data_IF_271143988414
#
_entry.id   IF_271143988414
#
_cell.length_a   1.000
_cell.length_b   1.000
_cell.length_c   1.000
_cell.angle_alpha   90.00
_cell.angle_beta   90.00
_cell.angle_gamma   90.00
#
_symmetry.space_group_name_H-M   'P 1'
#
loop_
_entity.id
_entity.type
_entity.pdbx_description
1 polymer ?
#
# COMPACT_ATOMS: atom_id res chain seq x y z
N UNK A 1 -20.60 6.30 15.78
CA UNK A 1 -19.91 6.29 15.48
C UNK A 1 -19.77 6.74 15.10
N UNK A 2 -19.67 6.81 14.73
CA UNK A 2 -18.74 7.28 13.79
C UNK A 2 -17.96 7.16 13.89
N UNK A 3 -17.63 7.15 13.90
CA UNK A 3 -16.60 7.25 14.07
C UNK A 3 -16.39 8.46 12.99
N UNK A 4 -16.18 8.92 13.27
CA UNK A 4 -15.37 9.77 11.95
C UNK A 4 -14.68 8.97 10.82
N UNK A 5 -15.13 8.43 10.18
CA UNK A 5 -14.74 7.88 9.42
C UNK A 5 -14.93 8.71 7.83
N UNK A 6 -13.90 8.26 7.00
CA UNK A 6 -13.69 8.79 5.98
C UNK A 6 -14.24 8.58 4.61
N UNK A 7 -15.02 8.89 4.10
CA UNK A 7 -16.20 8.64 2.47
C UNK A 7 -14.88 7.58 2.52
N UNK A 8 -15.38 6.41 1.67
CA UNK A 8 -14.61 5.21 1.03
C UNK A 8 -13.88 5.74 -0.02
N UNK A 9 -13.71 6.27 -0.54
CA UNK A 9 -12.91 6.78 -1.53
C UNK A 9 -11.68 7.69 -0.42
N UNK A 10 -12.01 8.78 -0.31
CA UNK A 10 -10.66 8.83 0.45
C UNK A 10 -9.81 8.26 1.33
N UNK A 11 -10.59 7.53 1.57
CA UNK A 11 -10.14 6.06 2.42
C UNK A 11 -9.23 5.33 1.46
N UNK A 12 -9.38 4.91 0.55
CA UNK A 12 -9.05 4.43 -0.48
C UNK A 12 -7.70 5.47 -0.89
N UNK A 13 -7.95 6.75 -1.72
CA UNK A 13 -6.71 7.42 -1.62
C UNK A 13 -5.91 7.33 -0.89
N UNK A 14 -5.76 7.51 0.74
CA UNK A 14 -4.98 7.13 1.31
C UNK A 14 -3.83 5.54 1.50
N UNK A 15 -4.68 4.80 1.79
CA UNK A 15 -4.55 3.20 1.05
C UNK A 15 -3.32 3.49 -0.01
N UNK A 16 -3.60 3.42 -1.20
CA UNK A 16 -3.27 3.69 -2.29
C UNK A 16 -2.26 4.79 -2.31
N UNK A 17 -2.27 6.02 -1.10
CA UNK A 17 -1.02 6.62 -1.22
C UNK A 17 0.18 5.89 -0.34
N UNK A 18 -0.36 5.46 0.72
CA UNK A 18 0.93 4.77 1.16
C UNK A 18 1.31 3.20 0.63
N UNK A 19 0.54 2.41 -0.15
CA UNK A 19 1.12 1.91 -1.38
C UNK A 19 1.95 2.06 -1.93
N UNK A 20 1.91 3.85 -2.64
CA UNK A 20 3.00 4.09 -3.44
C UNK A 20 3.99 4.96 -2.48
N UNK A 21 4.07 5.21 -1.64
CA UNK A 21 4.99 5.19 -0.52
C UNK A 21 6.18 3.74 -0.34
N UNK A 22 5.26 2.85 0.09
CA UNK A 22 6.03 1.64 -0.47
C UNK A 22 6.77 1.25 -1.35
N UNK A 23 6.38 1.15 -2.66
CA UNK A 23 6.77 0.81 -3.69
C UNK A 23 7.75 1.90 -4.14
N UNK A 24 7.79 3.36 -3.55
CA UNK A 24 8.51 4.16 -3.94
C UNK A 24 10.07 3.90 -2.90
N UNK A 25 9.68 3.76 -1.40
CA UNK A 25 11.25 3.14 -0.92
C UNK A 25 11.43 1.96 -1.31
N UNK A 26 11.19 1.03 -1.71
CA UNK A 26 11.53 0.08 -2.45
C UNK A 26 12.42 0.26 -4.30
N UNK A 27 12.33 1.59 -4.54
CA UNK A 27 12.62 2.33 -5.77
C UNK A 27 12.21 1.25 -6.69
N UNK A 28 11.10 0.97 -6.99
CA UNK A 28 10.31 0.38 -7.81
C UNK A 28 9.12 0.94 -8.78
N UNK A 29 9.50 1.49 -9.77
CA UNK A 29 8.54 1.73 -10.61
C UNK A 29 6.80 0.92 -10.72
N UNK A 30 5.53 1.65 -11.16
CA UNK A 30 4.53 1.31 -11.42
C UNK A 30 4.41 -0.01 -12.27
N UNK A 31 4.96 -0.39 -12.91
CA UNK A 31 5.48 -1.33 -13.79
C UNK A 31 5.82 -2.70 -13.38
N UNK A 32 7.07 -2.05 -12.21
CA UNK A 32 7.56 -3.21 -12.12
C UNK A 32 6.80 -3.86 -10.99
N UNK A 33 6.30 -2.71 -9.94
CA UNK A 33 5.50 -3.23 -8.84
C UNK A 33 4.05 -4.26 -9.03
N UNK A 34 3.78 -3.68 -10.41
CA UNK A 34 2.45 -4.41 -10.99
C UNK A 34 2.88 -5.80 -11.34
N UNK A 35 4.04 -5.68 -12.23
CA UNK A 35 4.74 -7.16 -12.74
C UNK A 35 4.41 -8.56 -11.23
N UNK A 36 5.21 -8.13 -10.22
CA UNK A 36 5.54 -8.27 -8.97
C UNK A 36 4.25 -8.47 -8.22
N UNK A 37 3.21 -7.87 -8.54
CA UNK A 37 2.11 -7.94 -7.89
C UNK A 37 0.89 -9.26 -8.81
N UNK A 38 1.23 -9.43 -10.39
CA UNK A 38 0.70 -9.79 -11.28
C UNK A 38 -0.67 -9.74 -11.71
N UNK A 39 -0.29 -8.28 -11.79
CA UNK A 39 -1.65 -7.22 -12.13
C UNK A 39 -1.48 -6.22 -13.38
N UNK A 40 -2.24 -5.87 -13.79
CA UNK A 40 -1.85 -5.07 -14.86
C UNK A 40 -1.17 -3.27 -14.52
N UNK A 41 -1.04 -3.00 -15.02
CA UNK A 41 -0.24 -1.52 -14.51
C UNK A 41 -1.49 -0.68 -14.43
N UNK A 42 -2.54 -0.56 -15.09
CA UNK A 42 -3.20 0.03 -15.38
C UNK A 42 -3.99 -0.02 -13.88
N UNK A 43 -4.37 -1.07 -13.32
CA UNK A 43 -4.93 -1.61 -11.94
C UNK A 43 -4.23 -1.48 -10.95
N UNK A 44 -2.70 -0.94 -11.02
CA UNK A 44 -1.89 -0.59 -10.16
C UNK A 44 -1.88 1.00 -10.37
N UNK A 45 -2.26 1.49 -11.04
CA UNK A 45 -2.16 3.06 -10.96
C UNK A 45 -3.92 3.33 -10.69
N UNK A 46 -4.87 2.57 -10.68
CA UNK A 46 -6.22 2.49 -9.61
C UNK A 46 -5.87 2.47 -8.69
N UNK A 47 -5.28 1.50 -7.98
CA UNK A 47 -5.29 1.30 -6.85
C UNK A 47 -4.00 2.40 -5.84
N UNK A 48 -3.25 3.19 -6.55
CA UNK A 48 -2.53 3.96 -5.94
C UNK A 48 -2.84 5.42 -5.88
N UNK A 49 -4.31 5.54 -7.17
CA UNK A 49 -5.10 6.66 -7.41
C UNK A 49 -6.06 6.89 -6.06
N UNK A 50 -6.38 5.55 -5.04
CA UNK A 50 -7.55 5.30 -4.77
C UNK A 50 -9.04 4.94 -6.09
N UNK A 51 -8.89 4.71 -6.74
CA UNK A 51 -10.17 4.41 -7.98
C UNK A 51 -10.50 3.02 -7.56
N UNK A 52 -9.99 1.84 -6.96
CA UNK A 52 -9.86 1.26 -6.62
C UNK A 52 -9.31 0.45 -5.49
N UNK A 53 -10.06 -0.83 -4.62
CA UNK A 53 -9.48 -1.08 -3.55
C UNK A 53 -8.38 -2.33 -3.94
N UNK A 54 -7.05 -2.36 -3.59
CA UNK A 54 -6.45 -3.53 -3.26
C UNK A 54 -6.86 -4.77 -2.73
N UNK A 55 -6.81 -6.14 -3.00
CA UNK A 55 -7.01 -7.50 -2.79
C UNK A 55 -6.56 -7.44 -1.93
N UNK A 56 -6.94 -8.40 -0.61
CA UNK A 56 -6.45 -8.53 0.59
C UNK A 56 -5.07 -9.43 -0.16
N UNK A 57 -5.26 -10.48 -1.20
CA UNK A 57 -3.89 -11.16 -1.61
C UNK A 57 -2.74 -9.93 -2.20
N UNK A 58 -3.50 -8.89 -2.78
CA UNK A 58 -2.32 -7.99 -2.74
C UNK A 58 -1.83 -7.57 -1.92
N UNK A 59 -2.01 -6.89 -1.14
CA UNK A 59 -2.08 -6.05 -0.01
C UNK A 59 -0.71 -7.08 0.72
N UNK A 60 -1.38 -8.47 1.07
CA UNK A 60 -0.19 -9.49 1.15
C UNK A 60 1.25 -9.62 0.79
N UNK A 61 0.58 -9.57 -0.88
CA UNK A 61 1.98 -9.57 -1.35
C UNK A 61 2.73 -7.85 -1.43
N UNK A 62 2.40 -7.34 -0.91
CA UNK A 62 2.74 -6.34 -1.16
C UNK A 62 3.83 -6.20 0.44
N UNK A 63 3.12 -6.72 1.54
CA UNK A 63 3.67 -6.68 3.00
C UNK A 63 5.05 -7.64 2.38
N UNK A 64 4.99 -9.09 2.20
CA UNK A 64 5.84 -9.41 2.02
C UNK A 64 7.07 -9.15 0.96
N UNK A 65 6.51 -8.56 0.10
CA UNK A 65 7.86 -8.01 -1.00
C UNK A 65 8.57 -7.30 -0.03
N UNK A 66 7.93 -6.02 0.67
CA UNK A 66 8.76 -5.26 1.70
C UNK A 66 9.14 -5.51 3.06
N UNK A 67 8.92 -6.99 3.16
CA UNK A 67 9.59 -7.49 4.35
C UNK A 67 11.22 -8.16 3.68
N UNK A 68 11.51 -7.88 2.64
CA UNK A 68 12.58 -8.20 2.12
C UNK A 68 13.81 -7.27 2.58
N UNK A 69 13.11 -6.05 2.38
CA UNK A 69 13.48 -4.97 2.72
C UNK A 69 14.28 -4.77 4.59
N UNK A 70 15.35 -4.84 4.44
CA UNK A 70 15.84 -5.03 5.99
C UNK A 70 15.07 -3.73 6.84
N UNK A 71 14.83 -2.28 6.58
CA UNK A 71 14.27 -1.64 7.33
C UNK A 71 12.89 -1.91 7.36
N UNK A 72 12.19 -2.02 6.29
CA UNK A 72 10.54 -2.34 6.23
C UNK A 72 10.55 -3.42 7.24
N UNK A 73 11.45 -5.07 6.76
CA UNK A 73 10.77 -5.66 7.75
C UNK A 73 10.68 -5.24 9.41
N UNK A 74 11.12 -4.55 9.87
CA UNK A 74 11.88 -4.08 10.95
C UNK A 74 10.50 -3.08 11.41
N UNK A 75 10.31 -2.29 10.38
CA UNK A 75 9.70 -0.89 10.85
C UNK A 75 8.47 -0.46 9.96
N UNK A 76 7.67 -1.90 9.30
CA UNK A 76 6.42 -1.52 8.65
C UNK A 76 5.42 -2.80 9.59
N UNK A 77 4.34 -1.70 9.81
CA UNK A 77 3.50 -2.75 10.54
C UNK A 77 1.80 -2.97 9.75
N UNK A 78 1.21 -3.72 9.46
CA UNK A 78 0.05 -3.87 8.87
C UNK A 78 -0.61 -2.58 9.54
N UNK A 79 -0.42 -2.09 10.82
CA UNK A 79 -1.71 -1.00 11.41
C UNK A 79 -1.33 -0.02 10.17
N UNK A 80 -0.30 0.57 10.18
CA UNK A 80 0.34 1.42 9.52
C UNK A 80 -0.17 1.38 7.72
N UNK A 81 0.19 0.48 7.58
CA UNK A 81 -0.82 0.15 5.93
C UNK A 81 -1.81 0.26 5.93
N UNK A 82 -2.80 -0.02 6.65
CA UNK A 82 -4.12 0.08 6.53
C UNK A 82 -4.83 0.77 7.50
N UNK A 83 -4.49 1.57 8.44
CA UNK A 83 -5.09 2.70 8.81
C UNK A 83 -3.91 4.29 8.97
N UNK A 84 -2.83 3.90 8.59
CA UNK A 84 -1.61 4.93 9.05
C UNK A 84 -0.84 4.99 9.99
N UNK A 85 -1.37 4.31 10.86
CA UNK A 85 -0.74 4.03 12.36
C UNK A 85 -0.21 3.19 12.85
N UNK A 86 1.04 3.33 13.82
CA UNK A 86 1.77 2.34 14.30
C UNK A 86 3.27 2.82 13.17
N UNK A 87 4.11 1.49 13.30
CA UNK A 87 5.10 1.81 12.41
C UNK A 87 5.09 1.93 11.01
N UNK A 88 5.89 2.51 10.40
CA UNK A 88 5.67 2.98 9.07
C UNK A 88 6.86 3.46 8.36
N UNK A 89 6.93 3.98 7.56
CA UNK A 89 7.90 4.29 6.28
C UNK A 89 8.69 5.69 7.04
N UNK A 90 7.74 6.39 7.44
CA UNK A 90 7.79 8.04 7.63
C UNK A 90 7.34 8.35 9.26
N UNK A 91 7.02 7.05 10.13
CA UNK A 91 6.69 7.19 11.39
C UNK A 91 8.08 7.04 12.67
#
# INVERSE_FOLDING_TARGET
MKTKNLPPDEYLQELGHRVKIIRTFLKLDQKELSKLLKIGQSQMSKIESGRSAPTLQELTRIKRLAEENDYLRDNLSWEWIMDGKGKGILG
#
